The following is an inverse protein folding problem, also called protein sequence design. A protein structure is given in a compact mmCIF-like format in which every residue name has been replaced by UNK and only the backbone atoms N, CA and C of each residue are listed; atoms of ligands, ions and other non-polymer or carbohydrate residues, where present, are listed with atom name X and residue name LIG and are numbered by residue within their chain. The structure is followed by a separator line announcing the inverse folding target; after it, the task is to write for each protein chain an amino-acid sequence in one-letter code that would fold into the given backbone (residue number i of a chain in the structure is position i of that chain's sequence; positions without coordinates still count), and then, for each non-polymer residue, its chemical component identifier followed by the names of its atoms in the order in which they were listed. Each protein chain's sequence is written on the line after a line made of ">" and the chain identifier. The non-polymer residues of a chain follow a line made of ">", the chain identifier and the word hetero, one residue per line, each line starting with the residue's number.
data_IF_230938065649
#
_entry.id   IF_230938065649
#
_cell.length_a   1.000
_cell.length_b   1.000
_cell.length_c   1.000
_cell.angle_alpha   90.00
_cell.angle_beta   90.00
_cell.angle_gamma   90.00
#
_symmetry.space_group_name_H-M   'P 1'
#
loop_
_entity.id
_entity.type
_entity.pdbx_description
1 polymer ?
#
# COMPACT_ATOMS: atom_id res chain seq x y z
N UNK A 1 13.50 28.30 -44.04
CA UNK A 1 14.33 29.31 -44.22
C UNK A 1 14.78 29.36 -42.66
N UNK A 2 15.74 29.45 -42.25
CA UNK A 2 17.12 30.23 -41.97
C UNK A 2 16.83 29.98 -40.56
N UNK A 3 17.85 29.55 -39.77
CA UNK A 3 18.58 29.99 -38.44
C UNK A 3 19.64 31.05 -38.80
N UNK A 4 20.20 32.10 -37.89
CA UNK A 4 21.72 31.14 -37.00
C UNK A 4 21.38 32.47 -36.09
N UNK A 5 22.08 31.55 -35.13
CA UNK A 5 23.82 31.50 -34.50
C UNK A 5 24.04 32.47 -33.33
N UNK A 6 24.77 32.32 -32.64
CA UNK A 6 25.37 32.63 -31.50
C UNK A 6 26.66 33.27 -31.58
N UNK A 7 27.37 34.50 -30.23
CA UNK A 7 28.39 33.76 -29.84
C UNK A 7 28.17 34.30 -28.27
N UNK A 8 28.98 33.46 -27.03
CA UNK A 8 30.68 33.49 -27.09
C UNK A 8 30.93 34.78 -26.20
N UNK A 9 31.50 34.45 -24.81
CA UNK A 9 32.65 34.86 -24.53
C UNK A 9 32.44 35.68 -23.32
N UNK A 10 33.33 35.63 -22.07
CA UNK A 10 34.30 35.15 -21.99
C UNK A 10 34.62 35.27 -20.01
N UNK A 11 35.46 34.59 -19.03
CA UNK A 11 35.70 34.62 -17.90
C UNK A 11 36.68 35.60 -18.25
N UNK A 12 37.47 35.63 -17.53
CA UNK A 12 38.38 35.61 -16.11
C UNK A 12 38.04 35.61 -14.36
N UNK A 13 38.94 34.42 -13.95
CA UNK A 13 39.84 34.74 -12.31
C UNK A 13 40.75 35.19 -12.83
N UNK A 14 41.88 34.95 -11.76
CA UNK A 14 41.71 35.36 -10.22
C UNK A 14 42.41 36.01 -8.89
N UNK A 15 42.36 36.06 -8.42
CA UNK A 15 43.90 35.62 -7.42
C UNK A 15 44.03 36.02 -5.70
N UNK A 16 45.07 34.76 -5.23
CA UNK A 16 45.50 34.58 -4.08
C UNK A 16 45.66 36.26 -3.28
N UNK A 17 46.11 35.80 -1.31
CA UNK A 17 46.97 36.38 -0.44
C UNK A 17 46.33 35.97 1.10
N UNK A 18 47.54 34.53 0.89
CA UNK A 18 48.90 34.11 1.75
C UNK A 18 49.38 35.54 3.27
N UNK A 19 49.37 34.74 4.01
CA UNK A 19 50.48 34.93 4.99
C UNK A 19 50.17 35.12 6.56
N UNK A 20 50.21 34.10 7.25
CA UNK A 20 51.32 33.73 8.07
C UNK A 20 51.78 34.19 9.27
N UNK A 21 52.09 33.51 10.27
CA UNK A 21 53.09 33.79 11.45
C UNK A 21 52.46 33.48 12.60
N UNK A 22 53.23 33.24 13.95
CA UNK A 22 54.33 32.36 14.11
C UNK A 22 54.05 31.84 15.69
N UNK A 23 54.61 30.84 16.19
CA UNK A 23 55.68 30.45 16.84
C UNK A 23 55.24 30.50 18.55
N UNK A 24 55.10 29.74 19.72
CA UNK A 24 56.58 29.76 20.21
C UNK A 24 55.42 28.46 21.99
N UNK A 25 55.98 27.22 21.96
CA UNK A 25 57.11 26.48 23.05
C UNK A 25 57.27 26.91 24.26
N UNK A 26 56.75 25.75 24.62
CA UNK A 26 57.25 25.14 26.11
C UNK A 26 57.10 23.88 26.40
N UNK A 27 58.30 23.17 26.90
CA UNK A 27 58.66 22.01 27.13
C UNK A 27 58.55 21.66 28.64
N UNK A 28 58.49 20.46 28.65
CA UNK A 28 58.68 19.67 29.63
C UNK A 28 58.64 18.40 29.99
N UNK A 29 58.80 17.15 29.79
CA UNK A 29 58.66 15.89 30.50
C UNK A 29 59.26 15.56 31.75
N UNK A 30 59.72 14.33 32.21
CA UNK A 30 58.45 13.33 32.15
C UNK A 30 57.92 12.40 33.53
N UNK A 31 57.42 11.93 33.83
CA UNK A 31 57.53 10.85 34.89
C UNK A 31 56.56 9.50 34.67
N UNK A 32 57.48 8.37 34.84
CA UNK A 32 56.44 6.90 34.32
C UNK A 32 55.64 6.18 35.05
N UNK A 33 54.78 5.36 34.89
CA UNK A 33 54.06 4.58 35.69
C UNK A 33 53.06 3.96 35.20
N UNK A 34 53.04 2.89 35.40
CA UNK A 34 52.02 1.65 35.26
C UNK A 34 50.90 1.28 33.72
N UNK A 35 51.32 0.12 33.76
CA UNK A 35 50.95 -0.76 32.53
C UNK A 35 49.21 -1.24 33.22
N UNK A 36 48.61 -0.86 32.02
CA UNK A 36 47.11 -1.24 31.91
C UNK A 36 46.64 -1.73 30.69
N UNK A 37 46.80 -3.21 31.26
CA UNK A 37 45.72 -3.99 30.24
C UNK A 37 44.87 -3.43 29.46
N UNK A 38 44.97 -2.62 28.32
CA UNK A 38 43.88 -2.47 27.96
C UNK A 38 42.94 -3.70 26.67
N UNK A 39 42.37 -4.37 27.03
CA UNK A 39 41.41 -5.00 25.99
C UNK A 39 41.09 -4.65 25.25
N UNK A 40 41.34 -4.39 24.01
CA UNK A 40 40.88 -3.77 22.82
C UNK A 40 39.52 -4.03 22.56
N UNK A 41 38.24 -3.31 22.44
CA UNK A 41 37.09 -3.58 22.22
C UNK A 41 37.23 -3.74 20.97
N UNK A 42 36.57 -5.25 20.44
CA UNK A 42 36.28 -5.20 18.97
C UNK A 42 35.44 -4.12 17.98
N UNK A 43 35.94 -3.37 17.35
CA UNK A 43 35.08 -2.62 16.85
C UNK A 43 34.06 -3.48 15.89
N UNK A 44 32.53 -2.92 15.74
CA UNK A 44 31.90 -4.16 15.20
C UNK A 44 32.24 -3.51 13.92
N UNK A 45 32.64 -4.77 13.10
CA UNK A 45 32.80 -5.16 11.96
C UNK A 45 31.73 -4.89 11.04
N UNK A 46 31.66 -3.63 10.35
CA UNK A 46 30.52 -3.59 9.40
C UNK A 46 30.04 -4.67 8.76
N UNK A 47 28.99 -5.63 8.68
CA UNK A 47 28.72 -7.21 8.36
C UNK A 47 28.79 -6.93 6.72
N UNK A 48 29.50 -7.67 6.29
CA UNK A 48 29.57 -7.65 4.90
C UNK A 48 28.23 -8.01 4.71
N UNK A 49 27.21 -6.78 3.56
CA UNK A 49 26.25 -7.11 3.16
C UNK A 49 25.69 -8.76 2.41
N UNK A 50 25.08 -9.46 3.02
CA UNK A 50 24.50 -10.51 2.96
C UNK A 50 24.08 -10.82 1.58
N UNK A 51 25.15 -10.91 0.43
CA UNK A 51 24.32 -10.94 -0.93
C UNK A 51 23.06 -11.89 -1.30
N UNK A 52 22.79 -12.52 -0.28
CA UNK A 52 21.25 -13.60 -0.15
C UNK A 52 20.25 -12.36 -0.03
N UNK A 53 19.19 -12.49 -0.57
CA UNK A 53 18.20 -11.35 -0.74
C UNK A 53 17.45 -11.62 0.29
N UNK A 54 16.33 -10.65 0.67
CA UNK A 54 15.71 -10.60 2.03
C UNK A 54 15.04 -11.87 2.62
N UNK A 55 14.95 -12.40 3.27
CA UNK A 55 14.30 -13.73 3.74
C UNK A 55 12.46 -13.42 3.23
N UNK A 56 12.07 -12.83 2.66
CA UNK A 56 10.58 -13.30 2.27
C UNK A 56 10.14 -13.15 1.24
N UNK A 57 9.07 -13.87 1.48
CA UNK A 57 7.80 -14.45 0.56
C UNK A 57 7.32 -13.38 -0.16
N UNK A 58 7.08 -12.71 -1.62
CA UNK A 58 6.12 -12.06 -2.09
C UNK A 58 4.93 -12.88 -2.94
N UNK A 59 3.77 -12.57 -2.85
CA UNK A 59 2.72 -13.53 -3.07
C UNK A 59 1.94 -12.66 -4.28
N UNK A 60 1.85 -12.19 -4.94
CA UNK A 60 1.38 -11.63 -6.20
C UNK A 60 0.02 -12.89 -7.10
N UNK A 61 -1.27 -12.47 -6.50
CA UNK A 61 -2.25 -12.65 -7.05
C UNK A 61 -2.82 -11.87 -8.28
N UNK A 62 -2.70 -12.68 -9.41
CA UNK A 62 -2.86 -12.04 -10.87
C UNK A 62 -4.24 -12.48 -11.57
N UNK A 63 -5.21 -11.64 -11.85
CA UNK A 63 -6.36 -12.24 -13.10
C UNK A 63 -6.47 -10.83 -14.18
N UNK A 64 -5.50 -10.75 -15.15
CA UNK A 64 -5.53 -10.49 -16.54
C UNK A 64 -6.94 -10.84 -17.31
N UNK A 65 -7.36 -9.75 -18.71
CA UNK A 65 -7.67 -10.02 -19.51
C UNK A 65 -6.96 -9.72 -20.42
N UNK A 66 -6.22 -8.94 -20.60
CA UNK A 66 -4.76 -8.97 -21.78
C UNK A 66 -3.89 -8.46 -21.49
N UNK A 67 -2.72 -8.27 -22.17
CA UNK A 67 -1.68 -8.47 -21.79
C UNK A 67 -0.74 -7.36 -21.59
N UNK A 68 -1.44 -5.96 -22.31
CA UNK A 68 -0.78 -4.89 -22.38
C UNK A 68 -0.06 -4.31 -20.97
N UNK A 69 -0.16 -5.17 -19.16
CA UNK A 69 0.65 -4.48 -18.08
C UNK A 69 2.08 -5.81 -17.98
N UNK A 70 1.43 -6.40 -19.27
CA UNK A 70 2.66 -7.81 -19.35
C UNK A 70 4.68 -6.99 -19.27
N UNK A 71 4.67 -6.08 -19.93
CA UNK A 71 6.11 -5.79 -20.15
C UNK A 71 6.81 -4.81 -18.74
N UNK A 72 5.60 -3.94 -18.26
CA UNK A 72 6.33 -3.57 -16.91
C UNK A 72 6.13 -4.35 -15.91
N UNK A 73 5.40 -5.24 -15.82
CA UNK A 73 5.27 -6.02 -14.59
C UNK A 73 6.45 -7.01 -14.90
N UNK A 74 6.74 -7.50 -15.87
CA UNK A 74 8.04 -8.31 -15.88
C UNK A 74 9.32 -7.71 -15.93
N UNK A 75 9.64 -6.17 -15.66
CA UNK A 75 10.56 -5.40 -15.44
C UNK A 75 10.40 -5.02 -13.85
N UNK A 76 9.41 -4.99 -13.01
CA UNK A 76 9.51 -5.39 -12.07
C UNK A 76 9.60 -6.39 -11.08
N UNK A 77 8.85 -7.51 -11.85
CA UNK A 77 9.61 -8.97 -10.94
C UNK A 77 10.96 -9.22 -11.65
N UNK A 78 11.43 -8.85 -12.63
CA UNK A 78 12.94 -8.90 -12.57
C UNK A 78 13.64 -8.54 -11.61
N UNK A 79 13.26 -7.19 -10.90
CA UNK A 79 13.71 -6.59 -10.22
C UNK A 79 13.51 -7.22 -8.18
N UNK A 80 12.71 -7.38 -8.54
CA UNK A 80 11.99 -8.41 -7.56
C UNK A 80 12.68 -9.17 -6.84
N UNK A 81 12.63 -10.33 -8.02
CA UNK A 81 13.03 -11.75 -8.10
C UNK A 81 14.78 -11.72 -7.62
N UNK A 82 15.40 -10.65 -7.49
CA UNK A 82 17.10 -10.73 -7.56
C UNK A 82 17.54 -10.19 -6.22
N UNK A 83 16.00 -10.05 -5.24
CA UNK A 83 15.66 -9.35 -3.81
C UNK A 83 15.24 -10.36 -2.81
N UNK A 84 13.75 -10.95 -3.31
CA UNK A 84 13.12 -11.57 -2.18
C UNK A 84 12.55 -13.28 -3.25
N UNK A 85 11.57 -13.85 -2.37
CA UNK A 85 11.45 -15.38 -3.26
C UNK A 85 10.18 -14.55 -3.92
N UNK A 86 9.24 -14.57 -5.13
CA UNK A 86 8.40 -13.95 -5.70
C UNK A 86 7.65 -15.25 -6.15
N UNK A 87 6.72 -15.36 -5.94
CA UNK A 87 5.21 -16.12 -6.12
C UNK A 87 4.43 -15.59 -6.58
N UNK A 88 4.05 -15.75 -8.15
CA UNK A 88 2.84 -14.88 -9.18
C UNK A 88 2.05 -16.47 -8.90
N UNK A 89 0.33 -15.99 -8.86
CA UNK A 89 -0.60 -16.77 -8.67
C UNK A 89 -1.48 -16.39 -9.74
N UNK A 90 -1.35 -17.20 -10.62
CA UNK A 90 -2.46 -16.44 -11.83
C UNK A 90 -3.76 -17.18 -12.14
N UNK A 91 -4.21 -16.70 -12.24
CA UNK A 91 -5.69 -16.92 -13.01
C UNK A 91 -6.66 -16.15 -13.50
N UNK A 92 -5.38 -15.74 -14.86
CA UNK A 92 -5.75 -15.34 -16.11
C UNK A 92 -6.20 -16.49 -16.76
N UNK A 93 -6.84 -16.55 -18.01
CA UNK A 93 -7.53 -17.13 -18.69
C UNK A 93 -6.03 -18.05 -19.56
N UNK A 94 -6.51 -19.57 -19.70
CA UNK A 94 -5.68 -20.39 -20.40
C UNK A 94 -4.50 -19.82 -21.45
N UNK A 95 -4.78 -18.71 -22.75
CA UNK A 95 -4.34 -18.29 -23.45
C UNK A 95 -2.95 -17.31 -23.00
N UNK A 96 -3.51 -16.68 -21.64
CA UNK A 96 -3.25 -15.63 -20.98
C UNK A 96 -1.88 -16.06 -20.37
N UNK A 97 -2.53 -17.46 -19.30
CA UNK A 97 -1.23 -17.72 -18.52
C UNK A 97 -0.55 -18.66 -19.41
N UNK A 98 -0.03 -18.94 -20.40
CA UNK A 98 0.37 -19.69 -21.26
C UNK A 98 1.87 -18.78 -21.50
N UNK A 99 1.38 -17.48 -21.96
CA UNK A 99 2.36 -16.22 -22.49
C UNK A 99 3.54 -16.01 -21.29
N UNK A 100 2.21 -15.97 -19.78
CA UNK A 100 3.04 -15.40 -18.54
C UNK A 100 4.36 -16.37 -18.35
N UNK A 101 3.61 -17.52 -18.81
CA UNK A 101 4.68 -18.79 -18.11
C UNK A 101 5.65 -18.65 -18.88
N UNK A 102 5.89 -18.34 -20.52
CA UNK A 102 6.68 -18.00 -21.25
C UNK A 102 7.65 -16.85 -20.26
N UNK A 103 6.95 -15.87 -20.52
CA UNK A 103 7.66 -14.70 -20.03
C UNK A 103 8.74 -14.67 -18.68
N UNK A 104 8.04 -15.56 -17.62
CA UNK A 104 8.69 -15.44 -15.99
C UNK A 104 9.18 -16.78 -16.19
N UNK A 105 9.66 -17.56 -17.30
CA UNK A 105 10.37 -18.39 -17.01
C UNK A 105 11.56 -18.69 -16.23
N UNK A 106 12.00 -19.16 -15.21
CA UNK A 106 13.03 -18.88 -14.33
C UNK A 106 13.27 -17.68 -13.56
N UNK A 107 12.64 -16.70 -13.56
CA UNK A 107 12.45 -15.58 -13.15
C UNK A 107 11.62 -15.59 -11.31
N UNK A 108 10.11 -16.37 -11.85
CA UNK A 108 9.54 -16.48 -10.41
C UNK A 108 9.03 -17.73 -10.32
N UNK A 109 8.56 -18.08 -9.28
CA UNK A 109 7.41 -19.60 -9.43
C UNK A 109 5.89 -18.96 -9.75
N UNK A 110 5.81 -19.57 -10.76
CA UNK A 110 4.59 -19.01 -11.66
C UNK A 110 3.69 -20.02 -11.66
N UNK A 111 2.31 -19.89 -10.46
CA UNK A 111 1.66 -21.10 -10.07
C UNK A 111 -0.13 -20.40 -10.66
N UNK A 112 -0.65 -21.48 -11.28
CA UNK A 112 -2.17 -21.68 -11.21
C UNK A 112 -2.55 -21.54 -9.64
N UNK A 113 -3.92 -20.95 -9.69
CA UNK A 113 -4.86 -21.08 -8.11
C UNK A 113 -4.96 -22.72 -8.00
N UNK A 114 -5.42 -22.90 -6.64
CA UNK A 114 -5.12 -24.24 -6.27
C UNK A 114 -7.03 -24.03 -6.63
N UNK A 115 -6.94 -25.51 -7.34
CA UNK A 115 -8.67 -25.78 -7.41
C UNK A 115 -8.78 -26.74 -6.25
N UNK A 116 -8.61 -26.95 -5.11
CA UNK A 116 -8.72 -27.28 -3.93
C UNK A 116 -9.40 -26.25 -3.35
N UNK A 117 -8.87 -24.73 -3.20
CA UNK A 117 -9.50 -23.71 -2.79
C UNK A 117 -10.26 -22.78 -3.21
N UNK A 118 -11.81 -22.97 -3.00
CA UNK A 118 -12.64 -22.32 -3.84
C UNK A 118 -13.71 -21.56 -2.99
N UNK A 119 -14.01 -20.56 -3.68
CA UNK A 119 -14.38 -19.24 -3.48
C UNK A 119 -14.34 -18.10 -4.82
N UNK A 120 -15.77 -17.40 -4.26
CA UNK A 120 -15.81 -15.83 -5.51
C UNK A 120 -14.98 -15.24 -5.61
N UNK A 121 -13.81 -15.09 -4.22
CA UNK A 121 -13.14 -13.79 -4.70
C UNK A 121 -11.83 -14.91 -5.12
N UNK A 122 -11.68 -14.12 -6.66
CA UNK A 122 -10.17 -15.02 -6.78
C UNK A 122 -8.66 -14.52 -6.17
N UNK A 123 -8.76 -13.29 -5.76
CA UNK A 123 -7.67 -13.10 -5.20
C UNK A 123 -7.71 -13.44 -3.90
N UNK A 124 -8.49 -13.96 -3.60
CA UNK A 124 -8.60 -13.98 -1.74
C UNK A 124 -7.66 -16.05 -2.00
N UNK A 125 -8.39 -16.84 -3.26
CA UNK A 125 -7.91 -18.01 -3.39
C UNK A 125 -6.32 -17.69 -4.21
N UNK A 126 -6.02 -16.85 -5.00
CA UNK A 126 -4.39 -16.86 -5.52
C UNK A 126 -3.64 -16.34 -3.79
N UNK A 127 -3.76 -15.22 -3.38
CA UNK A 127 -3.72 -15.41 -1.84
C UNK A 127 -3.17 -16.73 -0.98
N UNK A 128 -4.62 -17.32 -0.75
CA UNK A 128 -4.33 -18.69 0.03
C UNK A 128 -3.45 -19.78 -0.45
N UNK A 129 -3.51 -19.88 -2.23
CA UNK A 129 -2.39 -20.64 -2.78
C UNK A 129 -1.03 -20.31 -2.39
N UNK A 130 -0.61 -19.09 -3.21
CA UNK A 130 0.53 -18.38 -2.35
C UNK A 130 0.95 -18.53 -1.33
N UNK A 131 0.09 -18.22 -0.28
CA UNK A 131 0.77 -18.18 1.20
C UNK A 131 1.35 -19.52 1.62
N UNK A 132 0.30 -20.76 1.15
CA UNK A 132 0.91 -21.92 1.08
C UNK A 132 2.11 -22.43 0.83
N UNK A 133 2.26 -21.88 -0.41
CA UNK A 133 3.08 -22.41 -1.68
C UNK A 133 4.59 -21.33 -0.91
N UNK A 134 4.29 -20.32 -0.26
CA UNK A 134 5.71 -19.45 0.49
C UNK A 134 6.80 -20.99 1.38
N UNK A 135 7.80 -19.84 1.16
CA UNK A 135 8.76 -20.67 2.02
C UNK A 135 9.62 -19.92 2.93
N UNK A 136 9.47 -18.71 2.99
CA UNK A 136 9.86 -18.00 4.35
C UNK A 136 8.80 -17.54 5.23
N UNK A 137 8.67 -16.87 6.26
CA UNK A 137 7.58 -16.61 7.59
C UNK A 137 7.38 -15.41 7.22
N UNK A 138 7.88 -14.22 6.30
CA UNK A 138 7.36 -13.20 6.00
C UNK A 138 6.88 -13.12 4.78
N UNK A 139 6.00 -12.98 4.84
CA UNK A 139 4.91 -12.42 3.23
C UNK A 139 4.63 -11.41 2.65
N UNK A 140 4.60 -10.99 2.28
CA UNK A 140 4.00 -9.65 1.45
C UNK A 140 3.20 -10.26 0.42
N UNK A 141 1.86 -9.80 0.76
CA UNK A 141 0.96 -9.78 -0.73
C UNK A 141 0.78 -8.28 -1.05
N UNK A 142 0.60 -8.30 -2.57
CA UNK A 142 0.20 -7.51 -2.70
C UNK A 142 -0.06 -7.11 -4.30
N UNK A 143 -1.02 -6.64 -4.71
CA UNK A 143 -1.88 -6.43 -5.86
C UNK A 143 -1.13 -6.01 -7.30
N UNK A 144 -1.21 -6.37 -8.58
CA UNK A 144 -0.35 -5.80 -9.52
C UNK A 144 -0.06 -4.87 -9.85
N UNK A 145 -0.52 -4.03 -9.59
CA UNK A 145 -0.02 -2.31 -9.78
C UNK A 145 0.84 -1.82 -7.87
N UNK A 146 1.19 -2.85 -7.41
CA UNK A 146 1.77 -2.12 -5.89
C UNK A 146 3.57 -2.40 -6.56
N UNK A 147 4.25 -1.46 -6.07
CA UNK A 147 5.55 -1.21 -6.18
C UNK A 147 6.72 -1.20 -5.05
N UNK A 148 7.08 -2.04 -4.45
CA UNK A 148 8.27 -1.66 -3.39
C UNK A 148 9.01 -1.05 -4.07
N UNK A 149 9.71 -0.51 -2.59
CA UNK A 149 11.34 -0.33 -3.44
C UNK A 149 12.03 -1.18 -2.19
N UNK A 150 13.33 -1.19 -2.11
CA UNK A 150 14.21 -1.80 -1.17
C UNK A 150 14.07 -1.40 0.38
N UNK A 151 14.03 -0.13 0.62
CA UNK A 151 13.73 0.67 2.06
C UNK A 151 12.00 0.26 2.79
N UNK A 152 11.09 -0.13 1.69
CA UNK A 152 10.32 -0.49 1.95
C UNK A 152 9.67 -2.17 2.24
N UNK A 153 10.72 -3.24 1.51
CA UNK A 153 10.63 -4.42 1.51
C UNK A 153 11.54 -4.64 2.95
N UNK A 154 12.50 -4.27 3.30
CA UNK A 154 13.53 -4.10 4.62
C UNK A 154 12.50 -3.73 5.74
N UNK A 155 11.92 -2.70 5.60
CA UNK A 155 11.18 -2.20 6.76
C UNK A 155 10.06 -3.23 7.14
N UNK A 156 9.33 -3.55 5.82
CA UNK A 156 7.98 -4.65 6.13
C UNK A 156 8.79 -5.62 7.05
N UNK A 157 10.02 -6.32 6.48
CA UNK A 157 10.95 -7.54 7.13
C UNK A 157 10.91 -7.24 8.37
N UNK A 158 11.30 -5.74 9.07
CA UNK A 158 11.88 -5.91 10.40
C UNK A 158 10.43 -5.58 11.59
N UNK A 159 9.49 -5.41 10.90
CA UNK A 159 8.32 -5.09 11.74
C UNK A 159 7.19 -6.60 11.54
N UNK A 160 7.74 -7.14 10.55
CA UNK A 160 7.00 -8.30 10.77
C UNK A 160 7.83 -9.38 12.31
N UNK A 161 9.12 -9.10 12.39
CA UNK A 161 9.34 -9.66 13.46
C UNK A 161 8.37 -9.59 14.80
N UNK A 162 8.20 -8.04 14.65
CA UNK A 162 7.68 -7.79 16.14
C UNK A 162 6.10 -8.09 16.11
N UNK A 163 5.09 -7.74 15.09
CA UNK A 163 3.67 -7.73 14.71
C UNK A 163 3.44 -9.04 13.80
N UNK A 164 2.08 -9.54 13.57
CA UNK A 164 1.60 -10.70 13.16
C UNK A 164 1.11 -9.77 11.33
N UNK A 165 0.45 -8.54 11.22
CA UNK A 165 0.35 -7.96 9.88
C UNK A 165 1.48 -6.78 10.17
N UNK A 166 1.15 -6.19 9.06
CA UNK A 166 1.64 -4.76 8.62
C UNK A 166 0.83 -4.64 7.40
N UNK A 167 0.29 -3.38 7.81
CA UNK A 167 -0.37 -2.42 6.51
C UNK A 167 0.30 -1.04 6.49
N UNK A 168 1.02 -1.21 5.53
CA UNK A 168 1.67 -0.10 4.66
C UNK A 168 0.76 1.22 3.90
N UNK A 169 1.12 2.15 3.50
CA UNK A 169 0.60 3.25 3.38
C UNK A 169 0.65 3.17 1.89
N UNK A 170 -0.42 2.94 0.78
CA UNK A 170 -0.50 3.53 -0.47
C UNK A 170 -0.61 4.62 -0.83
N UNK A 171 0.60 5.48 -2.18
CA UNK A 171 0.54 6.46 -2.81
C UNK A 171 0.24 6.48 -4.55
N UNK A 172 -0.42 7.12 -5.26
CA UNK A 172 -0.11 6.63 -6.77
C UNK A 172 0.60 8.00 -7.39
N UNK A 173 2.24 7.34 -8.07
CA UNK A 173 2.84 7.59 -8.82
C UNK A 173 3.10 6.69 -9.93
N UNK A 174 2.67 7.57 -11.37
CA UNK A 174 2.15 9.05 -11.74
C UNK A 174 0.95 9.43 -10.92
N UNK A 175 0.17 10.63 -10.65
CA UNK A 175 -0.70 10.92 -10.18
C UNK A 175 -1.46 11.62 -11.33
N UNK A 176 -2.36 11.21 -12.22
CA UNK A 176 -3.48 11.59 -12.65
C UNK A 176 -4.81 12.08 -12.51
N UNK A 177 -5.58 12.52 -12.89
CA UNK A 177 -6.76 13.40 -12.17
C UNK A 177 -7.52 12.31 -11.50
N UNK A 178 -7.86 11.30 -11.81
CA UNK A 178 -8.52 9.84 -10.78
C UNK A 178 -7.82 9.95 -9.79
N UNK A 179 -6.25 9.45 -10.55
CA UNK A 179 -5.84 9.01 -8.84
C UNK A 179 -5.50 10.51 -8.15
N UNK A 180 -5.28 11.37 -7.99
CA UNK A 180 -5.83 12.61 -7.45
C UNK A 180 -6.89 12.65 -7.23
N UNK A 181 -8.23 12.49 -7.48
CA UNK A 181 -9.57 12.89 -7.05
C UNK A 181 -9.94 11.36 -5.62
N UNK A 182 -9.11 9.83 -6.25
CA UNK A 182 -8.85 8.91 -4.87
C UNK A 182 -8.49 9.37 -3.60
N UNK A 183 -6.50 10.12 -3.87
CA UNK A 183 -6.26 10.61 -2.99
C UNK A 183 -6.71 11.39 -2.06
N UNK A 184 -7.69 12.25 -2.04
CA UNK A 184 -8.47 12.37 -1.18
C UNK A 184 -8.89 11.36 0.15
N UNK A 185 -10.00 9.98 -0.54
CA UNK A 185 -9.87 9.25 0.69
C UNK A 185 -8.69 8.47 1.19
N UNK A 186 -7.55 8.81 0.41
CA UNK A 186 -6.30 8.33 1.26
C UNK A 186 -5.95 9.09 2.01
N UNK A 187 -5.99 10.61 2.28
CA UNK A 187 -5.63 11.41 2.91
C UNK A 187 -6.72 11.72 3.96
N UNK A 188 -8.04 11.31 3.82
CA UNK A 188 -8.69 11.30 4.82
C UNK A 188 -8.82 10.24 5.83
N UNK A 189 -8.73 8.81 5.29
CA UNK A 189 -8.68 7.73 5.98
C UNK A 189 -6.93 8.00 6.67
N UNK A 190 -5.86 8.68 6.64
CA UNK A 190 -4.37 9.03 7.29
C UNK A 190 -4.66 10.02 7.95
N UNK A 191 -5.94 10.74 8.13
CA UNK A 191 -5.87 11.55 9.09
C UNK A 191 -6.82 10.77 10.68
N UNK A 192 -8.17 9.98 10.09
CA UNK A 192 -8.83 8.94 10.94
C UNK A 192 -8.72 8.27 11.25
N UNK A 193 -7.38 7.55 10.74
CA UNK A 193 -6.69 6.42 11.51
C UNK A 193 -5.80 5.64 10.44
N UNK A 194 -6.22 5.01 9.68
CA UNK A 194 -5.40 3.74 8.44
C UNK A 194 -6.55 3.86 7.29
N UNK A 195 -5.30 3.83 6.14
CA UNK A 195 -6.12 3.19 4.87
C UNK A 195 -5.98 2.31 4.67
N UNK A 196 -6.79 1.68 3.60
CA UNK A 196 -6.75 0.18 3.31
C UNK A 196 -5.76 -0.04 2.12
N UNK A 197 -4.61 -0.41 1.64
CA UNK A 197 -3.49 -0.10 0.67
C UNK A 197 -4.51 -1.92 -0.42
N UNK A 198 -3.04 -1.42 -1.33
CA UNK A 198 -3.55 -3.15 -2.26
C UNK A 198 -2.16 -3.77 -1.69
N UNK A 199 -1.77 -3.49 -0.67
CA UNK A 199 -0.45 -4.83 -0.16
C UNK A 199 -1.11 -4.88 1.32
N UNK A 200 -0.98 -5.81 1.99
CA UNK A 200 -0.78 -6.31 3.11
C UNK A 200 0.79 -7.53 3.35
N UNK A 201 1.07 -7.35 4.75
CA UNK A 201 2.45 -7.88 4.77
C UNK A 201 1.94 -9.12 5.98
N UNK A 202 2.13 -10.21 5.88
CA UNK A 202 1.91 -11.10 7.22
C UNK A 202 2.76 -12.33 7.92
N UNK A 203 3.08 -12.50 8.96
CA UNK A 203 3.54 -13.64 9.18
C UNK A 203 2.67 -15.07 8.93
N UNK A 204 3.75 -16.03 8.36
CA UNK A 204 3.02 -17.51 7.50
C UNK A 204 2.42 -18.12 8.88
N UNK A 205 2.98 -18.70 9.55
CA UNK A 205 2.86 -18.95 10.84
C UNK A 205 1.30 -18.70 11.29
N UNK A 206 1.05 -17.04 11.44
CA UNK A 206 -0.36 -17.10 11.84
C UNK A 206 -1.09 -16.84 10.77
N UNK A 207 -0.86 -16.90 9.52
CA UNK A 207 -1.97 -16.72 8.35
C UNK A 207 -2.31 -18.32 8.48
N UNK A 208 -1.33 -19.33 8.37
CA UNK A 208 -1.66 -20.90 8.25
C UNK A 208 -2.62 -21.55 9.68
N UNK A 209 -1.98 -20.63 10.97
CA UNK A 209 -2.99 -21.40 12.05
C UNK A 209 -4.36 -20.68 11.89
N UNK A 210 -4.72 -19.29 11.77
CA UNK A 210 -5.98 -19.10 11.68
C UNK A 210 -6.63 -20.11 10.75
N UNK A 211 -5.72 -20.75 9.72
CA UNK A 211 -6.90 -20.97 8.02
C UNK A 211 -7.02 -19.98 7.42
N UNK A 212 -6.32 -19.07 7.23
CA UNK A 212 -6.31 -18.38 6.00
C UNK A 212 -7.58 -17.20 6.29
N UNK A 213 -8.22 -16.83 5.26
CA UNK A 213 -9.59 -15.64 5.34
C UNK A 213 -10.70 -16.48 4.29
N UNK A 214 -11.36 -15.49 4.28
CA UNK A 214 -12.78 -15.70 4.47
C UNK A 214 -12.93 -15.65 2.14
N UNK A 215 -13.04 -16.37 1.41
CA UNK A 215 -13.01 -15.93 -0.30
C UNK A 215 -14.28 -15.55 -0.40
N UNK A 216 -15.27 -15.44 0.14
CA UNK A 216 -16.50 -15.06 -0.43
C UNK A 216 -16.94 -13.74 0.25
N UNK A 217 -16.07 -12.65 0.43
CA UNK A 217 -15.87 -11.05 0.60
C UNK A 217 -15.76 -10.49 -0.74
N UNK A 218 -16.52 -9.35 -0.41
CA UNK A 218 -15.41 -8.56 -1.41
C UNK A 218 -14.39 -7.49 -1.08
N UNK A 219 -14.53 -7.05 0.22
CA UNK A 219 -13.41 -5.95 0.91
C UNK A 219 -12.46 -7.43 1.70
N UNK A 220 -11.73 -7.81 0.95
CA UNK A 220 -10.83 -9.21 1.56
C UNK A 220 -9.56 -8.61 2.34
N UNK A 221 -9.16 -7.21 2.23
CA UNK A 221 -7.97 -6.61 2.65
C UNK A 221 -8.48 -6.45 4.07
N UNK A 222 -9.67 -5.78 4.66
CA UNK A 222 -10.69 -5.77 5.75
C UNK A 222 -10.30 -6.46 6.57
N UNK A 223 -11.17 -7.90 5.75
CA UNK A 223 -11.40 -9.63 6.14
C UNK A 223 -9.98 -10.03 6.30
N UNK A 224 -8.83 -9.78 6.00
CA UNK A 224 -7.47 -10.25 6.35
C UNK A 224 -7.09 -10.30 7.94
N UNK A 225 -7.04 -8.28 7.99
CA UNK A 225 -7.30 -7.70 9.05
C UNK A 225 -7.78 -8.30 10.14
N UNK A 226 -9.18 -8.03 10.21
CA UNK A 226 -10.06 -8.38 10.90
C UNK A 226 -10.30 -10.14 11.41
N UNK A 227 -9.70 -11.30 10.31
CA UNK A 227 -9.13 -12.21 11.09
C UNK A 227 -8.18 -13.03 11.92
N UNK A 228 -6.60 -12.16 11.33
CA UNK A 228 -5.49 -11.89 11.88
C UNK A 228 -6.20 -11.05 13.45
N UNK A 229 -6.99 -9.90 13.43
CA UNK A 229 -7.23 -9.54 15.07
C UNK A 229 -7.89 -10.23 16.05
N UNK A 230 -8.65 -11.41 15.07
CA UNK A 230 -9.83 -12.01 16.03
C UNK A 230 -8.82 -13.40 16.18
N UNK A 231 -8.23 -14.03 15.51
CA UNK A 231 -7.65 -14.66 15.82
C UNK A 231 -6.37 -14.14 17.15
N UNK A 232 -6.26 -13.34 17.53
CA UNK A 232 -5.26 -13.04 18.38
C UNK A 232 -4.11 -12.28 18.30
N UNK A 233 -3.85 -11.90 16.43
CA UNK A 233 -2.90 -11.77 16.05
C UNK A 233 -2.72 -10.17 16.14
N UNK A 234 -1.26 -9.62 16.31
CA UNK A 234 -1.07 -8.45 16.16
C UNK A 234 -0.53 -7.62 15.14
N UNK A 235 -0.82 -6.32 15.05
CA UNK A 235 -1.00 -5.46 13.53
C UNK A 235 -0.08 -4.30 13.95
N UNK A 236 0.64 -3.48 12.43
CA UNK A 236 1.60 -2.39 12.97
C UNK A 236 0.75 -2.03 11.39
N UNK A 237 -0.17 -0.71 11.71
CA UNK A 237 -0.10 0.07 9.94
C UNK A 237 0.62 1.70 10.48
N UNK A 238 2.00 1.65 10.36
CA UNK A 238 2.81 2.77 10.23
C UNK A 238 3.19 3.76 9.02
N UNK A 239 1.81 4.88 9.32
CA UNK A 239 1.42 5.92 8.69
C UNK A 239 3.21 6.00 8.02
N UNK A 240 4.29 5.92 8.09
CA UNK A 240 5.38 6.47 7.31
C UNK A 240 5.44 5.81 6.31
N UNK A 241 5.35 4.24 6.35
CA UNK A 241 5.78 3.03 5.55
C UNK A 241 4.94 3.32 3.82
N UNK A 242 5.31 4.21 3.18
CA UNK A 242 4.69 4.53 2.09
C UNK A 242 5.28 3.65 1.19
N UNK A 243 4.65 2.85 0.47
CA UNK A 243 4.63 2.62 -0.59
C UNK A 243 3.81 2.72 -1.95
N UNK A 244 4.48 2.97 -3.64
CA UNK A 244 3.83 3.12 -4.62
C UNK A 244 3.08 2.06 -5.34
N UNK A 245 2.24 3.05 -5.45
CA UNK A 245 0.67 2.03 -6.44
C UNK A 245 0.70 2.85 -7.77
N UNK A 246 0.49 1.94 -9.09
CA UNK A 246 0.42 2.73 -10.14
C UNK A 246 -0.81 2.84 -10.10
N UNK A 247 -1.60 3.74 -10.85
CA UNK A 247 -3.19 4.48 -11.02
C UNK A 247 -3.29 3.14 -12.06
N UNK A 248 -4.80 3.04 -11.66
CA UNK A 248 -5.44 2.35 -12.84
C UNK A 248 -6.20 3.05 -13.86
N UNK A 249 -6.48 2.62 -14.92
CA UNK A 249 -6.96 3.83 -16.14
C UNK A 249 -7.92 4.04 -15.96
N UNK A 250 -8.80 5.19 -16.63
CA UNK A 250 -9.67 6.00 -16.21
C UNK A 250 -11.54 5.24 -16.17
N UNK A 251 -11.25 4.37 -16.78
CA UNK A 251 -12.16 3.61 -17.44
C UNK A 251 -12.80 2.51 -16.20
N UNK A 252 -11.55 1.72 -15.82
CA UNK A 252 -11.35 0.99 -14.43
C UNK A 252 -11.81 1.87 -13.05
N UNK A 253 -11.38 3.31 -13.00
CA UNK A 253 -11.60 3.67 -11.44
C UNK A 253 -13.34 4.28 -11.86
N UNK A 254 -13.51 4.73 -12.90
CA UNK A 254 -14.68 4.81 -13.09
C UNK A 254 -15.82 3.90 -12.49
N UNK A 255 -15.61 2.41 -13.19
CA UNK A 255 -16.07 1.25 -13.24
C UNK A 255 -15.89 0.54 -11.49
N UNK A 256 -15.42 0.70 -10.63
CA UNK A 256 -15.21 0.57 -9.34
C UNK A 256 -15.61 1.76 -8.45
N UNK A 257 -16.16 2.81 -8.64
CA UNK A 257 -16.32 3.53 -7.47
C UNK A 257 -17.75 3.37 -6.59
N UNK A 258 -19.17 2.66 -7.61
CA UNK A 258 -20.07 2.25 -6.90
C UNK A 258 -19.26 0.45 -5.69
N UNK A 259 -18.46 0.05 -6.22
CA UNK A 259 -18.31 -1.30 -5.49
C UNK A 259 -17.47 -1.25 -4.57
N UNK A 260 -16.58 -0.15 -4.61
CA UNK A 260 -15.57 0.49 -3.21
C UNK A 260 -16.74 1.18 -2.16
N UNK A 261 -18.02 1.74 -2.63
CA UNK A 261 -18.99 1.96 -2.01
C UNK A 261 -19.50 1.30 -1.08
N UNK A 262 -19.68 -0.33 -1.80
CA UNK A 262 -20.48 -1.04 -1.13
C UNK A 262 -19.42 -1.97 0.01
N UNK A 263 -18.01 -1.47 0.34
CA UNK A 263 -17.24 -1.55 1.47
C UNK A 263 -17.76 -0.87 2.29
N UNK A 264 -18.15 0.18 3.00
CA UNK A 264 -18.63 0.39 3.40
C UNK A 264 -20.01 -0.20 4.23
N UNK A 265 -20.44 -1.30 3.58
CA UNK A 265 -21.80 -2.09 4.07
C UNK A 265 -21.09 -3.17 5.02
N UNK A 266 -19.38 -3.48 5.25
CA UNK A 266 -18.70 -3.96 6.74
C UNK A 266 -18.69 -3.04 8.18
N UNK A 267 -18.65 -1.52 7.54
CA UNK A 267 -18.24 -0.77 8.37
C UNK A 267 -19.42 0.49 8.46
N UNK A 268 -20.54 0.10 9.37
CA UNK A 268 -21.55 0.90 9.54
C UNK A 268 -21.69 2.16 10.01
N UNK A 269 -20.32 2.68 10.47
CA UNK A 269 -20.49 4.20 10.90
C UNK A 269 -20.06 5.10 9.68
N UNK A 270 -18.43 4.41 9.10
CA UNK A 270 -18.59 5.15 7.53
C UNK A 270 -19.81 4.85 6.97
N UNK A 271 -20.42 3.97 6.57
CA UNK A 271 -21.73 3.47 5.93
C UNK A 271 -22.55 4.69 6.33
N UNK A 272 -23.29 5.04 7.26
CA UNK A 272 -24.17 6.17 7.69
C UNK A 272 -23.59 7.69 7.84
N UNK A 273 -22.28 7.85 7.69
CA UNK A 273 -22.16 9.21 7.52
C UNK A 273 -22.19 9.03 6.21
N UNK A 274 -21.74 8.63 5.32
CA UNK A 274 -21.80 8.77 3.58
C UNK A 274 -23.19 8.97 3.14
N UNK A 275 -23.99 7.68 3.78
CA UNK A 275 -25.50 8.01 3.34
C UNK A 275 -25.85 9.63 3.89
N UNK A 276 -25.72 10.25 4.48
CA UNK A 276 -26.30 11.28 5.52
C UNK A 276 -25.67 12.46 4.65
N UNK A 277 -24.19 12.55 3.68
CA UNK A 277 -23.79 13.32 2.90
C UNK A 277 -24.74 14.21 1.89
N UNK A 278 -25.54 13.30 1.32
CA UNK A 278 -26.67 14.20 0.59
C UNK A 278 -27.90 14.76 0.83
N UNK A 279 -28.43 14.09 1.96
CA UNK A 279 -29.43 14.88 2.64
C UNK A 279 -29.23 15.63 3.70
N UNK A 280 -27.77 16.02 4.14
CA UNK A 280 -27.35 17.27 4.15
C UNK A 280 -27.24 18.69 3.71
N UNK A 281 -26.35 17.93 2.27
CA UNK A 281 -26.52 18.79 1.63
C UNK A 281 -27.47 19.58 1.08
N UNK A 282 -28.82 18.67 0.97
CA UNK A 282 -30.34 19.11 0.65
C UNK A 282 -31.03 19.84 1.35
N UNK A 283 -30.72 19.40 2.91
CA UNK A 283 -31.19 20.58 3.33
C UNK A 283 -30.47 21.79 3.91
N UNK A 284 -29.25 21.66 3.61
CA UNK A 284 -28.12 23.13 3.99
C UNK A 284 -29.00 24.08 2.44
N UNK A 285 -29.09 23.33 1.45
CA UNK A 285 -29.18 23.91 0.33
C UNK A 285 -31.10 24.70 0.91
N UNK A 286 -31.38 23.72 0.60
CA UNK A 286 -33.17 24.32 1.31
C UNK A 286 -33.51 25.49 2.13
N UNK A 287 -32.08 25.06 3.13
CA UNK A 287 -32.19 26.11 4.30
C UNK A 287 -31.78 27.19 3.89
N UNK A 288 -31.47 27.56 2.74
CA UNK A 288 -30.45 28.89 2.06
C UNK A 288 -29.21 29.27 3.31
N UNK A 289 -28.35 27.74 3.17
CA UNK A 289 -26.95 28.08 4.22
C UNK A 289 -25.86 27.57 3.43
N UNK A 290 -25.13 28.71 2.46
CA UNK A 290 -24.62 28.45 2.02
C UNK A 290 -22.81 28.23 2.56
N UNK A 291 -22.64 28.58 4.12
CA UNK A 291 -22.02 28.71 4.76
C UNK A 291 -21.46 27.68 5.45
N UNK A 292 -22.85 26.76 5.52
CA UNK A 292 -22.58 25.06 6.12
C UNK A 292 -21.89 24.50 5.07
N UNK A 293 -22.23 24.84 3.90
CA UNK A 293 -21.81 23.87 2.31
C UNK A 293 -19.88 23.88 2.35
N UNK A 294 -19.36 25.65 2.68
CA UNK A 294 -18.04 25.93 2.31
C UNK A 294 -17.21 25.35 3.80
N UNK A 295 -18.00 25.40 5.16
CA UNK A 295 -17.74 24.76 6.05
C UNK A 295 -17.17 23.42 6.47
N UNK A 296 -18.28 22.78 5.35
CA UNK A 296 -18.20 21.52 5.47
C UNK A 296 -17.38 20.49 4.53
N UNK A 297 -16.89 21.25 3.27
CA UNK A 297 -16.02 21.18 2.38
C UNK A 297 -14.61 22.10 3.05
N UNK A 298 -14.37 22.63 3.54
CA UNK A 298 -13.54 23.34 4.40
C UNK A 298 -12.57 22.56 5.67
N UNK A 299 -13.64 21.59 6.14
CA UNK A 299 -13.41 20.43 7.18
C UNK A 299 -12.83 19.95 6.22
N UNK A 300 -13.28 19.03 5.44
CA UNK A 300 -12.51 17.85 4.82
C UNK A 300 -11.66 18.24 3.99
N UNK A 301 -10.88 19.73 3.52
CA UNK A 301 -9.64 19.89 3.30
C UNK A 301 -9.01 19.67 4.03
N UNK A 302 -9.34 20.11 5.16
CA UNK A 302 -8.59 20.70 7.08
C UNK A 302 -7.92 19.16 6.97
N UNK A 303 -8.67 18.49 7.00
CA UNK A 303 -8.79 17.11 7.90
C UNK A 303 -8.11 16.73 6.36
N UNK A 304 -7.87 16.44 5.52
CA UNK A 304 -7.17 15.68 4.68
C UNK A 304 -6.15 16.34 4.77
N UNK A 305 -5.51 17.38 4.72
CA UNK A 305 -4.34 18.18 4.95
C UNK A 305 -3.38 17.95 6.09
N UNK A 306 -4.01 17.57 7.36
CA UNK A 306 -3.66 16.90 8.15
C UNK A 306 -3.25 15.31 8.16
N UNK A 307 -4.06 14.61 7.37
CA UNK A 307 -3.31 13.44 6.84
C UNK A 307 -2.18 13.43 5.84
N UNK A 308 -2.20 14.34 5.15
CA UNK A 308 -1.27 14.75 4.66
C UNK A 308 0.45 14.69 4.98
N UNK A 309 0.07 16.01 5.68
CA UNK A 309 1.38 15.89 6.65
C UNK A 309 1.98 14.51 8.31
N UNK A 310 0.85 13.82 8.18
CA UNK A 310 1.31 12.59 9.07
C UNK A 310 2.16 12.14 8.41
N UNK A 311 3.39 11.90 9.63
CA UNK A 311 4.02 10.65 9.47
C UNK A 311 4.93 11.27 8.32
N UNK A 312 4.94 12.15 7.69
CA UNK A 312 6.16 12.34 6.17
C UNK A 312 5.62 12.40 4.87
N UNK A 313 4.09 12.13 5.05
CA UNK A 313 2.94 12.23 3.82
C UNK A 313 3.23 13.11 2.76
N UNK A 314 3.63 14.21 3.15
CA UNK A 314 4.33 15.51 2.64
C UNK A 314 5.49 15.50 1.29
N UNK A 315 6.05 14.24 2.05
CA UNK A 315 6.93 14.03 0.65
C UNK A 315 6.37 13.69 -0.46
N UNK A 316 5.33 12.83 -0.38
CA UNK A 316 5.31 11.87 -1.42
C UNK A 316 3.33 12.26 -1.46
N UNK A 317 2.52 12.90 -0.83
CA UNK A 317 1.46 13.37 -1.39
C UNK A 317 1.88 14.97 -1.55
N UNK A 318 1.08 15.82 -3.12
CA UNK A 318 1.39 16.94 -3.96
C UNK A 318 0.43 17.81 -2.49
N UNK A 319 0.34 18.95 -2.32
CA UNK A 319 -0.31 20.21 -1.43
C UNK A 319 -1.66 19.96 -2.07
N UNK A 320 -2.01 19.74 -3.88
CA UNK A 320 -3.31 19.87 -4.25
C UNK A 320 -4.39 18.90 -3.79
N UNK A 321 -3.44 18.19 -3.63
CA UNK A 321 -4.38 16.36 -3.65
C UNK A 321 -4.88 16.64 -2.27
N UNK A 322 -4.97 17.47 -1.31
CA UNK A 322 -6.22 17.73 -0.13
C UNK A 322 -7.49 18.18 -0.64
N UNK A 323 -7.02 18.88 -2.03
CA UNK A 323 -7.79 19.96 -2.43
C UNK A 323 -9.42 19.03 -2.80
N UNK A 324 -8.98 17.50 -3.20
CA UNK A 324 -9.62 16.32 -3.31
C UNK A 324 -11.02 15.92 -2.87
N UNK A 325 -10.65 15.92 -1.78
CA UNK A 325 -10.79 16.05 0.06
C UNK A 325 -12.82 16.11 -0.46
N UNK A 326 -13.45 17.05 -0.63
CA UNK A 326 -14.67 17.27 -0.90
C UNK A 326 -15.27 16.52 -1.69
N UNK A 327 -14.92 16.81 -3.03
CA UNK A 327 -15.08 15.86 -4.17
C UNK A 327 -15.45 13.99 -3.98
N UNK A 328 -14.54 14.07 -3.40
CA UNK A 328 -14.32 12.01 -2.73
C UNK A 328 -15.44 12.16 -2.13
N UNK A 329 -15.93 13.25 -0.88
CA UNK A 329 -17.24 12.80 0.00
C UNK A 329 -18.26 13.13 -0.80
N UNK A 330 -18.49 13.86 -1.94
CA UNK A 330 -19.85 14.14 -2.89
C UNK A 330 -19.99 12.93 -3.00
N UNK A 331 -18.84 12.71 -3.66
CA UNK A 331 -19.12 11.29 -4.83
C UNK A 331 -19.22 9.52 -3.86
N UNK A 332 -18.57 9.64 -2.51
CA UNK A 332 -18.79 8.73 -1.87
C UNK A 332 -20.14 8.49 -1.30
N UNK A 333 -20.75 9.60 -0.82
CA UNK A 333 -22.26 10.19 -0.80
C UNK A 333 -23.14 9.36 -1.54
N UNK A 334 -22.92 9.68 -2.97
CA UNK A 334 -23.79 9.59 -4.13
C UNK A 334 -23.85 7.70 -3.88
N UNK A 335 -22.71 7.34 -4.22
CA UNK A 335 -22.48 5.90 -4.72
C UNK A 335 -22.31 4.80 -3.18
N UNK A 336 -22.43 6.06 -1.86
CA UNK A 336 -23.24 4.62 -0.99
C UNK A 336 -24.88 4.71 -1.10
N UNK A 337 -25.68 5.46 -1.66
CA UNK A 337 -26.93 5.27 -1.86
C UNK A 337 -27.26 4.13 -2.98
N UNK A 338 -26.31 4.05 -4.20
CA UNK A 338 -26.39 2.99 -5.24
C UNK A 338 -25.57 1.61 -4.95
N UNK A 339 -24.87 1.55 -3.90
CA UNK A 339 -24.77 0.38 -3.13
C UNK A 339 -25.40 0.20 -2.63
N UNK A 340 -26.20 1.09 -1.84
CA UNK A 340 -27.32 0.34 -0.73
C UNK A 340 -28.53 -0.30 -1.87
N UNK A 341 -29.12 0.41 -2.76
CA UNK A 341 -29.92 0.14 -3.30
C UNK A 341 -29.32 -1.12 -4.36
N UNK A 342 -28.23 -1.79 -4.91
CA UNK A 342 -27.47 -2.89 -5.42
C UNK A 342 -28.04 -3.94 -4.15
N UNK A 343 -27.12 -3.98 -2.88
CA UNK A 343 -27.26 -4.93 -2.25
C UNK A 343 -29.05 -5.02 -1.81
N UNK A 344 -29.76 -4.42 -1.69
CA UNK A 344 -31.72 -4.30 -1.36
C UNK A 344 -31.88 -5.45 -2.31
N UNK A 345 -31.88 -4.20 -3.54
CA UNK A 345 -33.12 -4.75 -5.05
C UNK A 345 -32.08 -6.00 -5.56
N UNK A 346 -30.83 -5.95 -5.62
CA UNK A 346 -30.42 -6.97 -6.07
C UNK A 346 -29.54 -8.44 -5.48
N UNK A 347 -29.67 -8.27 -3.82
CA UNK A 347 -29.07 -9.14 -3.19
C UNK A 347 -27.29 -8.63 -2.70
N UNK A 348 -26.67 -8.10 -3.87
CA UNK A 348 -25.23 -8.29 -3.71
C UNK A 348 -24.48 -7.20 -4.78
N UNK A 349 -23.22 -7.17 -5.34
CA UNK A 349 -22.47 -6.82 -6.30
C UNK A 349 -22.26 -7.68 -7.45
N UNK A 350 -21.56 -7.18 -8.35
CA UNK A 350 -21.67 -8.42 -9.62
C UNK A 350 -19.64 -8.35 -9.59
N UNK A 351 -19.21 -9.34 -9.14
CA UNK A 351 -17.72 -9.29 -9.01
C UNK A 351 -17.18 -10.89 -9.38
N UNK A 352 -16.42 -11.09 -10.41
CA UNK A 352 -15.28 -12.01 -11.46
C UNK A 352 -16.43 -12.94 -11.66
N UNK A 353 -17.77 -12.77 -12.32
CA UNK A 353 -18.66 -13.20 -12.65
C UNK A 353 -19.74 -14.01 -12.57
N UNK A 354 -19.50 -13.53 -10.85
CA UNK A 354 -20.34 -13.76 -9.64
C UNK A 354 -20.81 -12.87 -9.31
N UNK A 355 -21.90 -12.81 -7.57
CA UNK A 355 -22.65 -12.09 -7.27
C UNK A 355 -21.74 -12.27 -6.09
N UNK A 356 -21.17 -10.74 -5.10
CA UNK A 356 -21.04 -11.00 -3.41
C UNK A 356 -21.78 -10.75 -3.02
N UNK A 357 -22.32 -10.75 -2.03
CA UNK A 357 -22.88 -10.16 -0.89
C UNK A 357 -22.38 -10.16 0.34
N UNK A 358 -21.70 -10.43 0.69
CA UNK A 358 -20.99 -9.78 1.69
C UNK A 358 -19.60 -8.57 1.61
N UNK A 359 -19.61 -7.44 1.97
CA UNK A 359 -18.02 -6.72 1.97
C UNK A 359 -17.59 -7.67 2.97
N UNK A 360 -17.83 -7.36 4.00
CA UNK A 360 -16.80 -8.27 5.11
C UNK A 360 -17.56 -9.01 6.30
N UNK A 361 -16.82 -9.51 6.97
CA UNK A 361 -17.08 -10.16 8.19
C UNK A 361 -16.80 -9.26 9.47
N UNK A 362 -18.06 -9.50 10.33
CA UNK A 362 -17.88 -8.74 11.60
C UNK A 362 -16.78 -9.40 12.26
N UNK A 363 -15.97 -8.67 13.54
CA UNK A 363 -15.11 -9.25 14.62
C UNK A 363 -15.66 -10.24 15.34
N UNK A 364 -16.97 -10.19 15.86
CA UNK A 364 -17.90 -11.03 16.55
C UNK A 364 -18.02 -12.45 16.07
N UNK A 365 -18.52 -12.29 14.83
CA UNK A 365 -18.54 -13.06 13.83
C UNK A 365 -17.14 -14.04 13.52
N UNK A 366 -16.04 -13.64 13.10
CA UNK A 366 -14.76 -14.08 13.15
C UNK A 366 -14.10 -14.54 13.89
N UNK A 367 -14.34 -14.03 15.57
CA UNK A 367 -13.82 -14.41 16.63
C UNK A 367 -14.59 -16.21 17.10
N UNK A 368 -16.21 -16.33 16.31
CA UNK A 368 -16.86 -17.12 16.65
C UNK A 368 -16.76 -18.38 15.90
N UNK A 369 -16.22 -18.21 14.72
CA UNK A 369 -15.67 -19.25 13.89
C UNK A 369 -14.47 -19.42 14.01
N UNK A 370 -13.74 -18.88 14.13
CA UNK A 370 -12.30 -19.15 14.52
C UNK A 370 -12.14 -20.33 16.42
N UNK A 371 -13.18 -20.06 17.04
CA UNK A 371 -13.12 -20.96 18.54
C UNK A 371 -13.88 -21.96 17.68
N UNK A 372 -14.52 -22.25 16.59
CA UNK A 372 -15.16 -23.59 16.07
C UNK A 372 -14.04 -24.61 15.46
N UNK A 373 -13.12 -24.13 14.70
CA UNK A 373 -12.01 -24.11 14.40
C UNK A 373 -10.90 -25.32 15.35
#
# INVERSE_FOLDING_TARGET
>A
MTAPARPAGDAPGPDHHRAAGTTDDHRATPTAGAAGDHRATPTPTAGAADDRGLPIAYVLPLRWTDDAGLPELTGYLRWLSSRVDVTVVDGSPPELFARHQIAWRGLVRHLPPDPAVRGVNGKVTGVLTGVAAARHEHVVIADDDVRYDETGLRAVHRLLDRVDLVRPQNYFDPLPWHAWWDTGRTLLNRALGADYPGTLAVRRSTFLAMGGYDPDVLFENLELIRTVRAYGGTEAAPAWLHVRRLPPDTAHFLGQRVRQAYDDLAQPARLVAALAVLPALAAAVAARRPGLLFGAAGTAVVLAEAGRRRAGGSAVFPPTAALAAPLWVLERGACSWLALGRRLLFGGVRYAGGRVRRAAHFDRTLRRRLRRR
#
